data_IF_857170693872
#
_entry.id   IF_857170693872
#
_cell.length_a   1.000
_cell.length_b   1.000
_cell.length_c   1.000
_cell.angle_alpha   90.00
_cell.angle_beta   90.00
_cell.angle_gamma   90.00
#
_symmetry.space_group_name_H-M   'P 1'
#
loop_
_entity.id
_entity.type
_entity.pdbx_description
1 polymer ?
#
# COMPACT_ATOMS: atom_id res chain seq x y z
N UNK A 1 -31.20 -13.89 8.69
CA UNK A 1 -29.76 -14.00 8.32
C UNK A 1 -28.89 -13.08 9.00
N UNK A 2 -27.82 -13.46 9.88
CA UNK A 2 -27.13 -12.50 10.39
C UNK A 2 -25.50 -12.53 9.50
N UNK A 3 -25.23 -11.83 9.03
CA UNK A 3 -23.59 -11.35 8.73
C UNK A 3 -22.99 -11.30 9.42
N UNK A 4 -22.37 -12.30 10.18
CA UNK A 4 -21.17 -11.82 11.22
C UNK A 4 -19.93 -11.21 10.13
N UNK A 5 -19.99 -10.40 9.88
CA UNK A 5 -19.04 -10.04 8.84
C UNK A 5 -17.81 -9.02 10.22
N UNK A 6 -16.73 -10.67 10.36
CA UNK A 6 -15.52 -10.14 11.28
C UNK A 6 -14.73 -9.73 9.76
N UNK A 7 -14.65 -8.98 9.17
CA UNK A 7 -13.78 -8.16 8.56
C UNK A 7 -12.52 -7.51 9.46
N UNK A 8 -11.75 -8.32 9.96
CA UNK A 8 -11.09 -7.31 10.72
C UNK A 8 -10.39 -6.03 9.65
N UNK A 9 -11.18 -4.80 10.53
CA UNK A 9 -10.42 -3.10 10.29
C UNK A 9 -8.92 -3.52 9.37
N UNK A 10 -9.00 -2.94 8.55
CA UNK A 10 -7.77 -2.64 7.79
C UNK A 10 -6.51 -2.07 8.72
N UNK A 11 -5.61 -2.71 8.88
CA UNK A 11 -4.19 -1.52 9.52
C UNK A 11 -3.42 -0.92 8.95
N UNK A 12 -3.58 0.69 8.99
CA UNK A 12 -2.73 1.24 8.36
C UNK A 12 -2.39 2.35 9.23
N UNK A 13 -0.81 2.40 9.54
CA UNK A 13 -0.21 4.09 10.22
C UNK A 13 0.06 4.97 9.43
N UNK A 14 -0.27 5.99 9.90
CA UNK A 14 0.13 7.52 9.15
C UNK A 14 1.76 7.63 9.69
N UNK A 15 2.18 7.06 10.78
CA UNK A 15 3.01 7.32 11.61
C UNK A 15 3.87 6.58 12.13
N UNK A 16 5.41 5.92 12.13
CA UNK A 16 6.12 5.00 12.90
C UNK A 16 5.58 5.11 14.27
N UNK A 17 5.24 3.92 15.02
CA UNK A 17 5.11 3.93 16.62
C UNK A 17 7.02 3.53 16.99
N UNK A 18 6.26 4.02 18.31
CA UNK A 18 7.67 3.67 19.15
C UNK A 18 8.24 1.91 18.90
N UNK A 19 9.57 1.91 18.58
CA UNK A 19 10.18 0.84 18.20
C UNK A 19 9.77 -0.42 19.31
N UNK A 20 9.23 -1.45 18.74
CA UNK A 20 9.06 -2.49 20.46
C UNK A 20 9.45 -3.92 19.95
N UNK A 21 10.44 -4.21 18.88
CA UNK A 21 10.63 -5.32 18.45
C UNK A 21 10.61 -5.90 16.96
N UNK A 22 8.97 -5.30 16.51
CA UNK A 22 8.41 -5.37 15.23
C UNK A 22 9.01 -4.30 14.26
N UNK A 23 8.89 -4.87 13.04
CA UNK A 23 9.21 -3.86 11.44
C UNK A 23 8.41 -2.88 11.15
N UNK A 24 8.60 -2.56 10.58
CA UNK A 24 7.77 -1.98 9.49
C UNK A 24 8.45 -1.59 7.82
N UNK A 25 7.21 -1.50 7.06
CA UNK A 25 7.43 -1.51 5.37
C UNK A 25 6.81 -0.53 5.03
N UNK A 26 8.08 0.33 3.86
CA UNK A 26 7.09 1.50 3.47
C UNK A 26 7.45 0.85 1.71
N UNK A 27 5.83 1.06 1.20
CA UNK A 27 5.98 1.11 0.06
C UNK A 27 5.69 2.56 -0.99
N UNK A 28 7.07 2.97 -1.95
CA UNK A 28 6.59 4.45 -2.48
C UNK A 28 5.61 3.98 -2.91
N UNK A 29 4.90 5.45 -3.55
CA UNK A 29 3.47 5.86 -4.15
C UNK A 29 3.75 6.94 -5.14
N UNK A 30 3.34 6.32 -6.59
CA UNK A 30 3.84 7.05 -7.59
C UNK A 30 2.35 7.28 -8.50
N UNK A 31 1.50 8.63 -8.76
CA UNK A 31 0.40 9.09 -8.99
C UNK A 31 0.42 10.03 -10.03
N UNK A 32 0.16 9.58 -11.05
CA UNK A 32 0.05 10.75 -11.93
C UNK A 32 -1.06 11.08 -12.15
N UNK A 33 -1.51 12.11 -12.48
CA UNK A 33 -3.21 12.64 -12.82
C UNK A 33 -2.93 13.77 -14.07
N UNK A 34 -3.27 13.24 -15.54
CA UNK A 34 -2.85 14.59 -16.42
C UNK A 34 -4.38 15.94 -16.00
N UNK A 35 -4.95 15.73 -15.40
CA UNK A 35 -6.07 16.54 -14.62
C UNK A 35 -5.95 17.13 -13.26
N UNK A 36 -5.24 17.88 -12.84
CA UNK A 36 -5.66 18.39 -11.26
C UNK A 36 -6.51 18.62 -10.26
N UNK A 37 -7.86 19.51 -11.71
CA UNK A 37 -9.13 19.46 -10.93
C UNK A 37 -9.62 18.22 -10.64
N UNK A 38 -8.88 17.45 -11.24
CA UNK A 38 -9.82 15.81 -10.99
C UNK A 38 -9.75 14.85 -9.96
N UNK A 39 -10.23 14.25 -9.03
CA UNK A 39 -10.07 13.03 -7.84
C UNK A 39 -9.53 12.74 -8.92
N UNK A 40 -8.24 11.72 -7.87
CA UNK A 40 -7.87 9.91 -8.49
C UNK A 40 -8.94 9.38 -8.51
N UNK A 41 -9.07 8.43 -9.10
CA UNK A 41 -10.21 7.54 -9.06
C UNK A 41 -9.97 6.44 -7.91
N UNK A 42 -8.71 5.89 -7.90
CA UNK A 42 -8.76 5.28 -6.16
C UNK A 42 -8.62 5.53 -4.97
N UNK A 43 -9.05 5.81 -4.51
CA UNK A 43 -9.39 5.87 -2.93
C UNK A 43 -7.90 5.56 -1.91
N UNK A 44 -7.82 4.26 -2.28
CA UNK A 44 -7.10 3.31 -1.29
C UNK A 44 -6.56 2.08 -2.01
N UNK A 45 -5.97 1.35 -1.72
CA UNK A 45 -5.39 0.14 -1.88
C UNK A 45 -5.56 -0.73 -0.76
N UNK A 46 -6.35 -1.68 -0.80
CA UNK A 46 -6.24 -3.13 -0.09
C UNK A 46 -5.34 -4.31 -0.29
N UNK A 47 -4.69 -4.81 0.53
CA UNK A 47 -3.94 -6.37 0.47
C UNK A 47 -3.88 -7.02 1.53
N UNK A 48 -3.58 -8.42 1.03
CA UNK A 48 -3.36 -9.14 2.18
C UNK A 48 -1.79 -9.53 2.51
N UNK A 49 -1.69 -9.22 3.29
CA UNK A 49 -0.44 -9.30 3.65
C UNK A 49 0.14 -11.00 4.38
N UNK A 50 1.05 -11.86 3.90
CA UNK A 50 0.76 -13.02 4.36
C UNK A 50 2.35 -13.39 4.81
N UNK A 51 2.85 -14.47 5.33
CA UNK A 51 4.06 -15.02 5.60
C UNK A 51 4.52 -15.09 4.07
N UNK A 52 5.82 -15.63 4.23
CA UNK A 52 6.15 -16.49 2.77
C UNK A 52 6.57 -17.87 3.04
N UNK A 53 7.41 -18.27 4.14
CA UNK A 53 7.29 -19.81 4.87
C UNK A 53 6.17 -19.96 5.56
N UNK A 54 5.72 -20.95 5.06
CA UNK A 54 4.39 -21.12 6.27
C UNK A 54 4.33 -22.26 6.89
N UNK A 55 4.18 -22.46 8.16
CA UNK A 55 3.70 -24.09 8.61
C UNK A 55 2.29 -23.83 8.33
N UNK A 56 1.91 -25.41 8.27
CA UNK A 56 0.87 -25.94 7.86
C UNK A 56 -0.54 -24.38 8.99
N UNK A 57 -0.01 -24.15 10.00
CA UNK A 57 -0.57 -23.96 11.45
C UNK A 57 -0.63 -22.19 10.61
N UNK A 58 -0.16 -21.88 9.56
CA UNK A 58 -0.15 -20.37 9.11
C UNK A 58 -0.84 -20.14 7.56
N UNK A 59 -0.80 -21.34 7.15
CA UNK A 59 -1.43 -21.09 5.60
C UNK A 59 -2.83 -20.43 5.35
N UNK A 60 -3.66 -20.02 6.53
CA UNK A 60 -4.94 -19.57 6.37
C UNK A 60 -4.48 -17.74 7.21
N UNK A 61 -3.48 -17.57 7.44
CA UNK A 61 -3.02 -16.28 8.32
C UNK A 61 -2.47 -15.27 7.17
N UNK A 62 -3.34 -14.32 7.12
CA UNK A 62 -3.18 -13.26 6.83
C UNK A 62 -3.64 -11.92 6.95
N UNK A 63 -2.91 -10.80 6.95
CA UNK A 63 -3.16 -9.26 7.45
C UNK A 63 -3.76 -8.32 6.58
N UNK A 64 -5.26 -8.29 6.64
CA UNK A 64 -6.04 -6.98 5.47
C UNK A 64 -4.84 -5.56 6.05
N UNK A 65 -4.80 -5.28 5.50
CA UNK A 65 -3.89 -3.48 5.38
C UNK A 65 -4.80 -2.85 4.32
N UNK A 66 -4.14 -1.44 4.68
CA UNK A 66 -5.42 -0.87 3.51
C UNK A 66 -4.60 0.73 3.27
N UNK A 67 -3.96 1.07 2.13
CA UNK A 67 -3.14 2.43 2.40
C UNK A 67 -4.25 3.51 1.60
N UNK A 68 -4.39 4.36 2.03
CA UNK A 68 -5.10 5.52 2.00
C UNK A 68 -4.69 6.56 0.47
N UNK A 69 -5.22 6.74 -0.32
CA UNK A 69 -4.35 7.11 -2.01
C UNK A 69 -4.91 8.76 -1.89
N UNK A 70 -5.50 9.19 -0.99
CA UNK A 70 -6.88 10.77 -1.82
C UNK A 70 -5.59 11.62 -1.48
N UNK A 71 -4.56 12.04 -0.96
CA UNK A 71 -4.02 13.02 -1.04
C UNK A 71 -2.31 13.03 -1.89
N UNK A 72 -2.36 11.56 -2.66
CA UNK A 72 -1.30 11.54 -3.33
C UNK A 72 0.03 11.16 -2.45
N UNK A 73 0.00 10.28 -1.02
CA UNK A 73 1.13 10.57 -0.93
C UNK A 73 2.38 9.55 -1.19
N UNK A 74 3.26 9.71 -0.93
CA UNK A 74 4.50 9.82 -1.52
C UNK A 74 4.74 8.52 -1.43
N UNK A 75 4.23 8.23 0.42
CA UNK A 75 4.08 6.28 0.44
C UNK A 75 2.79 6.32 1.10
N UNK A 76 2.99 4.46 1.42
CA UNK A 76 2.05 3.97 2.04
C UNK A 76 3.01 3.23 2.70
N UNK A 77 2.55 3.15 4.07
CA UNK A 77 3.18 2.14 5.93
C UNK A 77 2.14 1.68 6.36
N UNK A 78 3.53 0.44 6.40
CA UNK A 78 3.03 -0.67 6.89
C UNK A 78 3.67 -1.04 8.44
N UNK A 79 2.86 -1.28 9.57
CA UNK A 79 3.68 -1.24 10.42
C UNK A 79 3.29 -2.25 11.83
N UNK A 80 3.66 -2.86 12.60
CA UNK A 80 3.63 -3.88 13.58
C UNK A 80 3.88 -5.17 12.82
N UNK A 81 4.63 -5.59 12.00
CA UNK A 81 4.73 -6.39 11.47
C UNK A 81 6.03 -7.39 12.14
N UNK A 82 5.53 -8.17 12.53
CA UNK A 82 6.54 -9.41 13.44
C UNK A 82 7.53 -9.60 12.48
N UNK A 83 9.20 -9.86 12.55
CA UNK A 83 10.27 -10.14 12.02
C UNK A 83 9.95 -11.48 10.79
N UNK A 84 10.62 -11.58 9.80
CA UNK A 84 9.95 -12.64 8.89
C UNK A 84 9.99 -11.90 7.35
N UNK A 85 10.06 -12.81 6.46
CA UNK A 85 9.68 -12.56 5.01
C UNK A 85 7.92 -12.64 4.75
N UNK A 86 7.72 -11.71 3.90
CA UNK A 86 5.95 -11.71 3.88
C UNK A 86 6.02 -11.26 2.39
N UNK A 87 4.49 -11.44 1.73
CA UNK A 87 4.51 -11.45 0.45
C UNK A 87 2.94 -10.78 0.26
N UNK A 88 2.11 -9.79 -1.08
CA UNK A 88 0.93 -10.16 -1.21
C UNK A 88 0.97 -10.12 -2.44
N UNK A 89 -0.11 -11.08 -2.77
CA UNK A 89 -0.19 -11.41 -4.86
C UNK A 89 -1.25 -10.59 -5.30
N UNK A 90 -1.93 -9.91 -4.80
CA UNK A 90 -3.02 -9.39 -5.50
C UNK A 90 -3.56 -8.00 -4.35
N UNK A 91 -3.74 -6.71 -5.00
CA UNK A 91 -4.23 -5.53 -4.13
C UNK A 91 -5.55 -5.05 -5.14
N UNK A 92 -6.26 -4.78 -3.78
CA UNK A 92 -7.60 -3.95 -4.10
C UNK A 92 -7.76 -2.83 -4.60
N UNK A 93 -7.86 -2.08 -5.28
CA UNK A 93 -7.77 -0.74 -6.03
C UNK A 93 -9.48 0.02 -5.89
N UNK A 94 -10.05 0.37 -4.44
CA UNK A 94 -11.54 1.10 -4.19
C UNK A 94 -11.56 2.14 -4.52
N UNK A 95 -12.72 2.20 -5.56
CA UNK A 95 -13.29 3.56 -6.14
C UNK A 95 -13.08 4.73 -4.98
N UNK A 96 -12.97 5.84 -6.09
CA UNK A 96 -13.14 7.08 -5.18
C UNK A 96 -15.05 7.27 -4.69
N UNK A 97 -15.34 8.46 -3.82
CA UNK A 97 -16.38 8.13 -3.50
C UNK A 97 -17.28 8.97 -4.50
N UNK A 98 -18.71 7.99 -4.85
CA UNK A 98 -19.71 8.28 -5.93
C UNK A 98 -18.96 7.82 -7.58
N UNK A 99 -17.59 7.29 -7.66
CA UNK A 99 -17.44 6.78 -8.81
C UNK A 99 -17.36 5.22 -8.50
N UNK A 100 -17.36 3.99 -9.55
CA UNK A 100 -17.66 2.73 -10.08
C UNK A 100 -16.69 2.38 -11.26
N UNK A 101 -15.43 1.46 -11.14
CA UNK A 101 -14.87 0.79 -12.17
C UNK A 101 -15.96 0.52 -12.86
N UNK A 102 -15.68 0.20 -13.98
CA UNK A 102 -16.11 -1.40 -15.06
C UNK A 102 -17.91 -1.27 -14.79
N UNK A 103 -18.80 -0.60 -15.10
CA UNK A 103 -20.07 -0.64 -14.99
C UNK A 103 -20.49 -0.76 -13.43
N UNK A 104 -20.18 -0.55 -12.27
CA UNK A 104 -20.69 -0.67 -10.98
C UNK A 104 -19.57 -1.07 -10.43
N UNK A 105 -18.74 -1.62 -10.51
CA UNK A 105 -17.56 -2.08 -9.38
C UNK A 105 -16.89 -0.91 -8.54
N UNK A 106 -17.37 -1.79 -6.73
CA UNK A 106 -16.81 -0.90 -5.85
C UNK A 106 -15.36 -0.58 -5.87
N UNK A 107 -14.67 -2.04 -6.64
CA UNK A 107 -13.35 -1.95 -7.23
C UNK A 107 -12.51 -2.87 -7.66
N UNK A 108 -11.43 -2.71 -7.96
CA UNK A 108 -10.79 -3.35 -9.45
C UNK A 108 -9.71 -4.32 -8.29
N UNK A 109 -9.81 -5.70 -9.00
CA UNK A 109 -8.58 -6.60 -8.79
C UNK A 109 -7.94 -6.41 -9.59
N UNK A 110 -5.73 -6.70 -8.71
CA UNK A 110 -4.84 -6.83 -9.42
C UNK A 110 -3.99 -7.44 -9.25
N UNK A 111 -3.43 -8.15 -9.62
CA UNK A 111 -1.31 -9.19 -9.43
C UNK A 111 -1.03 -7.49 -9.15
N UNK A 112 0.08 -7.73 -7.77
CA UNK A 112 0.79 -7.00 -6.99
C UNK A 112 2.01 -8.21 -7.41
N UNK A 113 2.38 -9.43 -6.92
CA UNK A 113 3.14 -10.42 -6.19
C UNK A 113 4.49 -9.48 -5.90
N UNK A 114 4.39 -8.95 -5.01
CA UNK A 114 5.65 -7.97 -3.86
C UNK A 114 5.98 -9.02 -3.02
N UNK A 115 7.22 -9.03 -2.70
CA UNK A 115 7.90 -9.70 -1.54
C UNK A 115 8.73 -9.00 -0.98
N UNK A 116 8.54 -8.80 0.67
CA UNK A 116 9.65 -7.94 1.51
C UNK A 116 10.43 -9.04 2.32
N UNK A 117 11.38 -8.64 3.22
CA UNK A 117 11.78 -8.79 4.51
C UNK A 117 11.47 -7.74 5.65
N UNK A 118 11.31 -8.54 6.77
CA UNK A 118 10.65 -7.60 7.79
C UNK A 118 11.99 -7.68 8.67
N UNK A 119 12.41 -6.63 9.24
CA UNK A 119 13.75 -6.94 10.83
C UNK A 119 13.26 -6.48 11.84
N UNK A 120 13.67 -6.75 13.09
CA UNK A 120 13.08 -6.13 14.05
C UNK A 120 13.41 -4.55 14.15
N UNK A 121 12.56 -3.84 14.24
CA UNK A 121 12.95 -2.04 14.68
C UNK A 121 13.74 -1.41 13.23
N UNK A 122 13.49 -2.39 12.05
CA UNK A 122 13.75 -1.70 10.80
C UNK A 122 12.77 -1.62 10.42
N UNK A 123 12.73 -0.53 9.33
CA UNK A 123 12.16 0.14 8.41
C UNK A 123 12.42 -0.48 6.99
N UNK A 124 12.10 -1.19 6.23
CA UNK A 124 12.39 -1.54 4.85
C UNK A 124 11.95 -0.84 3.83
N UNK A 125 12.55 -0.51 2.82
CA UNK A 125 11.54 0.19 1.79
C UNK A 125 11.32 -0.87 0.77
N UNK A 126 10.45 -1.08 0.33
CA UNK A 126 9.91 -2.02 -0.58
C UNK A 126 10.46 -2.04 -2.27
N UNK A 127 11.04 -3.08 -2.61
CA UNK A 127 11.18 -3.49 -3.95
C UNK A 127 10.66 -3.15 -5.05
N UNK A 128 9.20 -2.51 -4.79
CA UNK A 128 8.24 -2.42 -5.98
C UNK A 128 7.35 -0.87 -5.21
N UNK A 129 7.28 0.08 -6.22
CA UNK A 129 6.45 0.88 -5.74
C UNK A 129 5.19 0.50 -6.29
N UNK A 130 4.27 1.37 -5.75
CA UNK A 130 2.84 1.73 -6.64
C UNK A 130 2.52 2.31 -7.32
N UNK A 131 2.15 2.02 -8.68
CA UNK A 131 1.66 3.12 -9.40
C UNK A 131 0.69 3.14 -10.14
N UNK A 132 -0.10 4.33 -10.27
CA UNK A 132 -1.00 4.10 -11.32
C UNK A 132 -1.09 6.03 -12.03
N UNK A 133 -2.47 5.76 -12.83
CA UNK A 133 -1.96 6.61 -13.89
C UNK A 133 -3.39 6.83 -14.41
N UNK A 134 -4.04 8.09 -14.46
CA UNK A 134 -5.21 8.65 -14.44
C UNK A 134 -5.08 9.62 -15.50
N UNK A 135 -5.95 9.60 -17.02
CA UNK A 135 -5.92 10.11 -18.46
C UNK A 135 -7.21 10.82 -18.15
N UNK A 136 -7.24 11.66 -18.91
CA UNK A 136 -8.11 12.39 -19.04
C UNK A 136 -8.39 12.85 -20.63
N UNK A 137 -9.15 12.47 -21.20
CA UNK A 137 -9.20 13.54 -22.85
C UNK A 137 -10.15 14.29 -23.08
N UNK A 138 -9.96 15.18 -24.01
CA UNK A 138 -11.01 16.59 -24.46
C UNK A 138 -12.52 15.81 -24.41
N UNK A 139 -12.59 14.80 -25.02
CA UNK A 139 -14.05 14.56 -25.39
C UNK A 139 -14.76 13.54 -23.75
N UNK A 140 -14.34 13.83 -22.68
CA UNK A 140 -14.48 13.36 -21.36
C UNK A 140 -14.49 12.14 -21.18
N UNK A 141 -13.79 11.40 -22.15
CA UNK A 141 -13.39 10.14 -21.80
C UNK A 141 -11.98 10.15 -20.49
N UNK A 142 -12.12 9.03 -19.79
CA UNK A 142 -10.94 9.11 -18.31
C UNK A 142 -10.74 7.04 -18.72
N UNK A 143 -9.01 7.52 -18.57
CA UNK A 143 -8.89 5.52 -18.45
C UNK A 143 -7.86 5.99 -17.04
N UNK A 144 -7.60 4.56 -16.25
CA UNK A 144 -7.20 4.18 -15.48
C UNK A 144 -6.44 3.42 -15.06
N UNK A 145 -5.17 3.16 -14.85
CA UNK A 145 -4.06 1.62 -14.68
C UNK A 145 -3.89 2.07 -13.31
N UNK A 146 -3.54 0.84 -13.08
CA UNK A 146 -3.06 0.76 -11.48
C UNK A 146 -2.27 -0.76 -11.49
N UNK A 147 -0.73 -0.45 -10.99
CA UNK A 147 -0.11 -1.48 -10.83
C UNK A 147 1.64 -1.33 -9.95
N UNK A 148 1.97 -2.72 -9.49
CA UNK A 148 3.11 -2.43 -8.95
C UNK A 148 4.30 -2.45 -10.10
N UNK A 149 5.10 -1.95 -9.80
CA UNK A 149 6.50 -1.67 -10.12
C UNK A 149 7.72 -1.71 -9.58
N UNK A 150 9.33 -2.65 -10.21
CA UNK A 150 10.54 -2.15 -9.33
C UNK A 150 10.34 -0.62 -8.91
N UNK A 151 11.01 -0.48 -7.59
CA UNK A 151 11.44 0.63 -7.34
C UNK A 151 12.33 1.34 -7.96
N UNK A 152 12.86 2.84 -8.56
CA UNK A 152 13.56 3.41 -8.74
C UNK A 152 14.33 4.52 -7.52
N UNK A 153 15.28 4.50 -7.86
CA UNK A 153 15.97 5.79 -6.57
C UNK A 153 15.34 6.81 -6.53
N UNK A 154 14.74 7.38 -7.47
CA UNK A 154 14.23 8.68 -6.80
C UNK A 154 12.52 8.24 -6.33
N UNK A 155 12.10 7.09 -6.62
CA UNK A 155 11.01 6.62 -5.55
C UNK A 155 11.53 6.23 -4.24
N UNK A 156 12.36 5.87 -3.74
CA UNK A 156 13.38 5.48 -2.75
C UNK A 156 13.57 6.96 -1.59
N UNK A 157 13.84 7.72 -2.54
CA UNK A 157 14.52 9.10 -1.99
C UNK A 157 12.77 9.81 -1.25
N UNK A 158 12.17 10.03 -2.92
CA UNK A 158 11.22 10.60 -2.18
C UNK A 158 9.87 10.03 -1.30
N UNK A 159 9.93 8.75 -1.28
CA UNK A 159 9.35 8.10 -0.04
C UNK A 159 9.85 8.51 1.20
N UNK A 160 11.58 8.35 1.44
CA UNK A 160 12.46 8.28 2.66
C UNK A 160 12.34 9.40 2.82
N UNK A 161 12.48 11.26 2.48
CA UNK A 161 12.21 12.20 2.68
C UNK A 161 11.01 12.66 3.59
N UNK A 162 10.13 11.84 2.85
CA UNK A 162 8.69 12.06 3.25
C UNK A 162 8.29 11.30 4.67
N UNK A 163 8.69 10.15 4.79
CA UNK A 163 8.93 9.67 6.47
C UNK A 163 9.89 10.26 7.63
N UNK A 164 11.22 10.86 6.92
CA UNK A 164 11.64 11.67 8.08
C UNK A 164 11.31 12.71 8.10
N UNK A 165 10.32 13.50 7.40
CA UNK A 165 9.89 14.77 7.77
C UNK A 165 8.52 14.63 8.39
N UNK A 166 8.03 13.39 8.78
CA UNK A 166 6.56 12.81 9.70
C UNK A 166 7.42 12.25 11.16
N UNK A 167 8.66 12.17 11.29
CA UNK A 167 9.82 12.42 12.32
C UNK A 167 9.91 10.72 12.52
N UNK A 168 11.07 9.93 12.16
CA UNK A 168 11.28 8.66 12.80
C UNK A 168 11.81 8.48 14.16
N UNK A 169 10.63 7.89 14.88
CA UNK A 169 11.02 7.49 16.59
C UNK A 169 12.65 7.24 16.98
N UNK A 170 13.33 7.16 17.89
CA UNK A 170 14.14 6.28 18.47
C UNK A 170 14.07 5.14 18.27
N UNK A 171 15.25 4.46 17.82
CA UNK A 171 15.42 3.22 18.30
C UNK A 171 14.98 2.42 16.90
N UNK A 172 14.26 2.81 15.59
CA UNK A 172 14.49 2.44 14.52
C UNK A 172 15.53 2.76 13.28
N UNK A 173 15.91 1.46 12.65
CA UNK A 173 16.76 2.00 11.67
C UNK A 173 16.66 1.53 10.19
N UNK A 174 17.28 1.98 9.06
CA UNK A 174 16.64 2.07 7.55
C UNK A 174 17.29 1.03 7.11
N UNK A 175 16.36 0.40 6.06
CA UNK A 175 17.35 -0.36 5.31
C UNK A 175 16.35 -0.52 3.95
N UNK A 176 17.57 -0.11 3.02
CA UNK A 176 17.15 0.26 1.65
C UNK A 176 17.75 -0.47 0.76
#
# INVERSE_FOLDING_TARGET
MSVIGCSGIPKTAENLPLANGTGAVVIPVNMENTSESKKYPCRSISFEVKKVFRTPDELDKSEPREIYLYDKPAYGLITDLEPGEYMFDEFKCHANYRRVFNGGQSYIVKRANVYFDVEPNTVTVSSQTFVGKSEYDASGSSSFSARFNYVTEQDKQKALKALEEKGIPSGWSLNF
#
